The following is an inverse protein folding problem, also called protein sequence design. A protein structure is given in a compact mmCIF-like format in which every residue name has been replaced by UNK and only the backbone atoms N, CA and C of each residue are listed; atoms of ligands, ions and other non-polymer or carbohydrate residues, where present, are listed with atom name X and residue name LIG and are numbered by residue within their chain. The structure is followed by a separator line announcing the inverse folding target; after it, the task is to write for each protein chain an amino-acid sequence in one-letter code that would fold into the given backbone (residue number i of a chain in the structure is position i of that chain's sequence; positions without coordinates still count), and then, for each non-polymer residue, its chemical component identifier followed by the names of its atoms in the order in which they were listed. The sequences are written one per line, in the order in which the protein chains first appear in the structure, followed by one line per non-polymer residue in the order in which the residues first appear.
data_IF_660201612285
#
_entry.id   IF_660201612285
#
_cell.length_a   1.000
_cell.length_b   1.000
_cell.length_c   1.000
_cell.angle_alpha   90.00
_cell.angle_beta   90.00
_cell.angle_gamma   90.00
#
_symmetry.space_group_name_H-M   'P 1'
#
loop_
_entity.id
_entity.type
_entity.pdbx_description
1 polymer ?
#
# COMPACT_ATOMS: atom_id res chain seq x y z
N UNK A 1 87.66 -35.21 10.98
CA UNK A 1 86.71 -33.90 11.52
C UNK A 1 86.74 -32.79 10.03
N UNK A 2 85.30 -33.03 9.65
CA UNK A 2 84.89 -31.70 8.82
C UNK A 2 85.27 -30.60 9.75
N UNK A 3 86.14 -29.41 8.54
CA UNK A 3 86.18 -28.22 8.90
C UNK A 3 84.79 -27.56 8.76
N UNK A 4 84.74 -26.80 10.22
CA UNK A 4 83.22 -25.96 11.09
C UNK A 4 82.99 -25.40 10.00
N UNK A 5 83.50 -24.34 9.36
CA UNK A 5 82.60 -23.66 8.34
C UNK A 5 82.52 -24.65 7.05
N UNK A 6 82.76 -26.12 6.53
CA UNK A 6 81.88 -26.61 5.79
C UNK A 6 80.56 -27.79 6.37
N UNK A 7 80.00 -27.88 7.48
CA UNK A 7 78.99 -27.67 8.29
C UNK A 7 77.92 -26.62 7.96
N UNK A 8 78.90 -25.39 8.23
CA UNK A 8 77.55 -24.33 8.39
C UNK A 8 77.41 -24.24 7.04
N UNK A 9 78.25 -24.41 5.85
CA UNK A 9 77.91 -24.35 4.40
C UNK A 9 76.90 -25.34 4.40
N UNK A 10 76.65 -26.52 4.62
CA UNK A 10 75.56 -27.42 4.19
C UNK A 10 74.65 -27.46 5.12
N UNK A 11 74.73 -26.99 6.54
CA UNK A 11 73.69 -26.59 6.92
C UNK A 11 72.80 -25.20 6.49
N UNK A 12 73.45 -24.10 6.48
CA UNK A 12 72.76 -23.08 5.27
C UNK A 12 72.25 -23.31 3.71
N UNK A 13 72.87 -24.29 3.26
CA UNK A 13 72.04 -24.64 1.81
C UNK A 13 71.51 -25.86 1.98
N UNK A 14 70.94 -26.71 3.24
CA UNK A 14 70.08 -27.77 3.41
C UNK A 14 68.88 -26.79 4.15
N UNK A 15 68.92 -25.32 4.56
CA UNK A 15 67.92 -24.57 4.82
C UNK A 15 67.49 -24.31 3.75
N UNK A 16 67.97 -23.43 3.03
CA UNK A 16 67.97 -23.17 1.71
C UNK A 16 66.96 -23.40 0.80
N UNK A 17 67.41 -24.54 0.90
CA UNK A 17 66.52 -26.32 -0.15
C UNK A 17 65.44 -26.41 0.26
N UNK A 18 65.22 -26.54 1.81
CA UNK A 18 64.13 -26.73 2.68
C UNK A 18 63.32 -25.50 2.38
N UNK A 19 63.53 -24.25 2.28
CA UNK A 19 62.29 -22.80 1.90
C UNK A 19 61.77 -23.03 0.58
N UNK A 20 63.09 -23.97 -0.61
CA UNK A 20 62.92 -23.76 -1.67
C UNK A 20 61.38 -24.51 -1.97
N UNK A 21 61.62 -25.61 -1.17
CA UNK A 21 60.73 -26.96 -1.24
C UNK A 21 59.49 -26.70 -0.97
N UNK A 22 59.36 -25.93 0.39
CA UNK A 22 58.27 -25.10 0.86
C UNK A 22 57.69 -24.43 0.07
N UNK A 23 58.47 -23.24 -0.95
CA UNK A 23 57.46 -22.50 -1.72
C UNK A 23 56.83 -22.96 -2.58
N UNK A 24 57.98 -24.43 -3.53
CA UNK A 24 57.30 -25.12 -4.37
C UNK A 24 55.78 -25.66 -4.04
N UNK A 25 55.92 -26.37 -2.77
CA UNK A 25 54.64 -26.59 -2.33
C UNK A 25 53.93 -26.27 -2.02
N UNK A 26 53.87 -25.32 -1.81
CA UNK A 26 52.70 -23.58 -1.52
C UNK A 26 52.16 -23.39 -2.71
N UNK A 27 53.22 -23.27 -3.67
CA UNK A 27 52.61 -22.91 -5.41
C UNK A 27 51.87 -24.36 -5.69
N UNK A 28 52.35 -25.42 -5.37
CA UNK A 28 50.76 -26.60 -5.64
C UNK A 28 50.13 -27.02 -5.24
N UNK A 29 49.75 -26.47 -3.96
CA UNK A 29 48.45 -26.35 -3.39
C UNK A 29 47.86 -25.45 -4.36
N UNK A 30 48.44 -24.15 -4.33
CA UNK A 30 47.67 -23.02 -4.85
C UNK A 30 47.15 -23.43 -6.45
N UNK A 31 48.23 -24.15 -6.92
CA UNK A 31 47.34 -24.69 -8.06
C UNK A 31 46.65 -25.66 -8.21
N UNK A 32 46.84 -26.96 -6.66
CA UNK A 32 45.46 -27.18 -6.75
C UNK A 32 44.44 -27.29 -6.28
N UNK A 33 44.20 -25.75 -5.27
CA UNK A 33 42.69 -25.47 -4.71
C UNK A 33 42.39 -24.71 -5.72
N UNK A 34 42.39 -24.40 -7.01
CA UNK A 34 42.49 -23.56 -8.15
C UNK A 34 42.47 -21.76 -7.51
N UNK A 35 41.60 -20.63 -7.26
CA UNK A 35 41.70 -19.14 -7.38
C UNK A 35 41.81 -19.21 -5.72
N UNK A 36 42.28 -18.50 -5.48
CA UNK A 36 42.29 -17.86 -3.61
C UNK A 36 40.70 -17.94 -3.62
N UNK A 37 40.48 -17.73 -2.47
CA UNK A 37 39.14 -17.88 -1.71
C UNK A 37 38.51 -16.51 -1.62
N UNK A 38 39.59 -15.84 -1.33
CA UNK A 38 39.42 -14.04 -1.31
C UNK A 38 38.59 -13.80 -2.48
N UNK A 39 39.85 -14.35 -4.15
CA UNK A 39 39.33 -13.99 -5.84
C UNK A 39 37.72 -14.75 -5.52
N UNK A 40 37.73 -16.04 -5.03
CA UNK A 40 36.49 -16.02 -5.65
C UNK A 40 35.41 -15.72 -4.44
N UNK A 41 35.20 -14.97 -3.04
CA UNK A 41 34.24 -14.56 -2.89
C UNK A 41 34.14 -12.91 -3.09
N UNK A 42 35.16 -12.08 -3.86
CA UNK A 42 35.17 -11.22 -4.48
C UNK A 42 34.38 -10.88 -5.78
N UNK A 43 34.33 -12.40 -6.50
CA UNK A 43 33.33 -12.65 -7.65
C UNK A 43 32.35 -12.84 -7.45
N UNK A 44 32.16 -13.74 -6.38
CA UNK A 44 30.72 -13.66 -6.08
C UNK A 44 30.05 -12.14 -5.58
N UNK A 45 30.76 -11.62 -4.74
CA UNK A 45 30.47 -10.10 -4.49
C UNK A 45 29.53 -8.98 -5.71
N UNK A 46 30.74 -9.40 -7.15
CA UNK A 46 30.56 -8.64 -7.86
C UNK A 46 28.90 -9.28 -8.63
N UNK A 47 28.52 -10.62 -8.59
CA UNK A 47 27.69 -11.08 -8.98
C UNK A 47 26.47 -11.20 -8.58
N UNK A 48 26.73 -10.81 -6.85
CA UNK A 48 25.51 -10.21 -5.92
C UNK A 48 25.38 -8.50 -6.20
N UNK A 49 26.06 -7.69 -6.54
CA UNK A 49 26.11 -6.43 -6.94
C UNK A 49 25.39 -6.63 -8.54
N UNK A 50 25.00 -7.39 -9.10
CA UNK A 50 25.48 -7.47 -10.72
C UNK A 50 23.23 -8.04 -10.18
N UNK A 51 23.19 -8.77 -9.50
CA UNK A 51 21.89 -8.98 -9.31
C UNK A 51 21.30 -7.85 -8.31
N UNK A 52 21.62 -7.14 -7.64
CA UNK A 52 21.08 -5.73 -6.55
C UNK A 52 20.14 -5.03 -8.02
N UNK A 53 21.29 -4.85 -8.83
CA UNK A 53 21.12 -4.05 -10.21
C UNK A 53 19.91 -4.48 -10.87
N UNK A 54 19.70 -5.79 -10.78
CA UNK A 54 18.76 -6.64 -11.85
C UNK A 54 17.21 -6.27 -11.42
N UNK A 55 17.32 -6.60 -9.45
CA UNK A 55 16.46 -6.59 -9.01
C UNK A 55 15.60 -5.09 -9.26
N UNK A 56 16.63 -3.84 -8.73
CA UNK A 56 15.83 -2.64 -8.59
C UNK A 56 15.33 -2.30 -10.27
N UNK A 57 16.18 -2.62 -11.37
CA UNK A 57 14.88 -2.24 -12.27
C UNK A 57 14.13 -3.18 -12.46
N UNK A 58 13.66 -4.13 -12.02
CA UNK A 58 12.84 -4.86 -12.04
C UNK A 58 11.60 -4.14 -10.70
N UNK A 59 12.19 -3.63 -9.89
CA UNK A 59 11.00 -2.83 -9.22
C UNK A 59 10.49 -1.44 -9.57
N UNK A 60 11.13 -1.03 -10.60
CA UNK A 60 10.91 0.12 -11.52
C UNK A 60 9.99 -0.32 -12.40
N UNK A 61 10.47 -1.31 -12.79
CA UNK A 61 9.33 -2.23 -14.46
C UNK A 61 7.75 -2.52 -13.80
N UNK A 62 8.53 -3.22 -12.31
CA UNK A 62 6.91 -3.31 -11.52
C UNK A 62 5.80 -2.27 -11.36
N UNK A 63 6.73 -0.98 -10.72
CA UNK A 63 6.26 -0.20 -11.01
C UNK A 63 5.53 1.02 -11.41
N UNK A 64 5.82 0.39 -12.79
CA UNK A 64 5.19 1.04 -14.43
C UNK A 64 3.82 0.49 -14.78
N UNK A 65 3.52 -0.46 -13.91
CA UNK A 65 2.07 -1.14 -14.21
C UNK A 65 1.43 -0.94 -12.68
N UNK A 66 0.16 -0.08 -12.78
CA UNK A 66 -0.80 0.07 -11.41
C UNK A 66 -1.93 -0.82 -11.80
N UNK A 67 -1.87 -1.86 -10.47
CA UNK A 67 -3.16 -2.41 -10.65
C UNK A 67 -4.11 -2.34 -9.77
N UNK A 68 -5.46 -2.22 -9.96
CA UNK A 68 -6.47 -1.87 -8.71
C UNK A 68 -6.61 -2.90 -7.77
N UNK A 69 -6.16 -2.30 -6.47
CA UNK A 69 -6.16 -2.27 -5.10
C UNK A 69 -7.16 -4.11 -4.38
N UNK A 70 -8.42 -3.59 -4.83
CA UNK A 70 -9.63 -3.82 -4.75
C UNK A 70 -10.68 -4.21 -5.75
N UNK A 71 -11.41 -5.22 -5.84
CA UNK A 71 -12.70 -5.20 -6.85
C UNK A 71 -13.48 -3.34 -6.76
N UNK A 72 -13.65 -2.80 -7.94
CA UNK A 72 -14.01 -1.49 -7.58
C UNK A 72 -14.37 -0.96 -9.14
N UNK A 73 -15.03 -0.08 -9.18
CA UNK A 73 -15.50 0.79 -10.65
C UNK A 73 -14.88 1.87 -10.92
N UNK A 74 -14.15 2.15 -11.78
CA UNK A 74 -13.41 3.51 -12.41
C UNK A 74 -14.62 4.55 -12.65
N UNK A 75 -14.46 5.52 -11.21
CA UNK A 75 -15.41 7.02 -11.64
C UNK A 75 -14.36 7.62 -12.87
N UNK A 76 -12.76 7.90 -12.62
CA UNK A 76 -12.28 9.13 -13.56
C UNK A 76 -10.73 8.21 -13.76
N UNK A 77 -10.58 8.30 -14.93
CA UNK A 77 -9.17 8.06 -15.08
C UNK A 77 -8.26 9.56 -15.34
N UNK A 78 -7.38 9.97 -14.63
CA UNK A 78 -7.09 11.68 -14.69
C UNK A 78 -5.83 11.59 -15.22
N UNK A 79 -5.03 11.36 -15.35
CA UNK A 79 -3.84 11.53 -17.09
C UNK A 79 -4.28 11.00 -18.34
N UNK A 80 -3.89 11.84 -19.45
CA UNK A 80 -4.34 11.22 -20.70
C UNK A 80 -3.34 10.43 -21.08
N UNK A 81 -3.52 9.78 -21.85
CA UNK A 81 -2.35 9.18 -22.66
C UNK A 81 -0.87 9.73 -23.56
N UNK A 82 0.04 9.50 -23.02
CA UNK A 82 1.41 10.07 -23.08
C UNK A 82 1.60 10.84 -22.35
N UNK A 83 0.70 11.53 -21.07
CA UNK A 83 0.85 12.94 -20.17
C UNK A 83 2.48 11.92 -19.09
N UNK A 84 3.03 12.79 -18.83
CA UNK A 84 3.68 12.93 -17.96
C UNK A 84 3.61 12.71 -15.95
N UNK A 85 3.00 11.91 -15.58
CA UNK A 85 3.15 11.59 -14.19
C UNK A 85 4.17 11.76 -13.13
N UNK A 86 4.40 12.27 -12.08
CA UNK A 86 4.86 12.03 -11.14
C UNK A 86 4.80 10.90 -10.23
N UNK A 87 5.89 10.60 -9.58
CA UNK A 87 4.84 9.55 -8.53
C UNK A 87 4.47 9.96 -7.29
N UNK A 88 3.60 8.90 -6.90
CA UNK A 88 2.41 9.42 -5.94
C UNK A 88 1.51 10.21 -6.68
N UNK A 89 1.19 10.46 -7.97
CA UNK A 89 0.33 11.49 -8.65
C UNK A 89 -1.08 9.74 -9.03
N UNK A 90 -2.31 10.61 -8.03
CA UNK A 90 -3.12 9.98 -8.54
C UNK A 90 -3.40 9.55 -10.02
N UNK A 91 -3.36 8.10 -10.22
CA UNK A 91 -3.61 7.82 -11.98
C UNK A 91 -5.19 7.78 -12.22
N UNK A 92 -5.84 7.25 -11.30
CA UNK A 92 -7.40 6.85 -11.17
C UNK A 92 -8.30 6.77 -10.11
N UNK A 93 -9.31 7.68 -9.78
CA UNK A 93 -10.37 7.20 -9.12
C UNK A 93 -10.50 6.08 -9.07
N UNK A 94 -11.19 5.29 -8.09
CA UNK A 94 -11.82 4.19 -7.64
C UNK A 94 -12.98 4.09 -6.70
N UNK A 95 -13.79 3.60 -7.16
CA UNK A 95 -15.21 3.54 -6.24
C UNK A 95 -15.91 1.86 -5.83
N UNK A 96 -15.87 1.81 -4.64
CA UNK A 96 -16.67 0.14 -4.02
C UNK A 96 -17.88 0.42 -4.37
N UNK A 97 -18.74 -0.16 -4.95
CA UNK A 97 -19.95 0.02 -5.12
C UNK A 97 -20.63 -1.42 -4.23
N UNK A 98 -19.53 -2.13 -3.66
CA UNK A 98 -19.83 -2.91 -2.22
C UNK A 98 -20.38 -2.42 -1.14
N UNK A 99 -19.54 -1.04 -0.98
CA UNK A 99 -19.69 -0.84 0.68
C UNK A 99 -20.77 0.89 0.65
N UNK A 100 -21.74 0.31 0.52
CA UNK A 100 -23.02 2.28 -0.13
C UNK A 100 -23.57 2.23 1.09
N UNK A 101 -23.34 3.64 1.30
CA UNK A 101 -23.95 4.09 2.74
C UNK A 101 -24.90 5.09 2.25
N UNK A 102 -25.52 5.73 3.15
CA UNK A 102 -26.31 7.19 2.45
C UNK A 102 -26.13 7.62 4.19
N UNK A 103 -26.07 9.39 4.13
CA UNK A 103 -26.02 10.09 4.86
C UNK A 103 -26.86 10.88 5.02
N UNK A 104 -27.70 10.78 6.14
CA UNK A 104 -29.16 11.80 6.48
C UNK A 104 -28.36 12.93 7.61
N UNK A 105 -28.46 14.29 7.32
CA UNK A 105 -28.94 15.21 8.45
C UNK A 105 -30.20 15.41 9.03
N UNK A 106 -30.50 14.96 9.75
CA UNK A 106 -31.57 15.00 10.63
C UNK A 106 -31.41 15.44 12.09
N UNK A 107 -32.64 16.76 12.32
CA UNK A 107 -32.46 17.51 13.02
C UNK A 107 -32.68 17.20 14.59
N UNK A 108 -32.28 17.86 15.32
CA UNK A 108 -31.45 17.64 16.74
C UNK A 108 -33.26 17.12 17.77
N UNK A 109 -34.27 17.93 17.10
CA UNK A 109 -35.73 17.55 18.00
C UNK A 109 -36.03 15.98 17.12
N UNK A 110 -35.80 15.41 16.02
CA UNK A 110 -36.43 14.36 15.61
C UNK A 110 -35.20 12.59 15.51
N UNK A 111 -33.91 13.37 16.79
CA UNK A 111 -32.88 12.32 16.93
C UNK A 111 -33.05 11.05 17.83
N UNK A 112 -34.39 11.26 18.65
CA UNK A 112 -35.06 10.05 19.27
C UNK A 112 -35.37 8.74 18.86
N UNK A 113 -35.55 9.28 17.42
CA UNK A 113 -36.15 8.13 16.64
C UNK A 113 -35.32 7.27 15.82
N UNK A 114 -34.12 7.91 15.73
CA UNK A 114 -33.00 7.59 15.33
C UNK A 114 -31.75 6.67 16.18
N UNK A 115 -31.93 5.79 16.32
CA UNK A 115 -31.01 5.37 16.91
C UNK A 115 -30.38 4.50 16.13
N UNK A 116 -28.79 3.96 16.94
CA UNK A 116 -27.91 3.33 16.30
C UNK A 116 -28.76 1.33 16.40
N UNK A 117 -28.72 0.91 14.85
CA UNK A 117 -29.63 -0.37 14.86
C UNK A 117 -31.01 0.23 14.37
N UNK A 118 -31.76 1.30 14.20
CA UNK A 118 -32.81 1.91 13.90
C UNK A 118 -33.03 1.75 12.60
N UNK A 119 -34.28 0.57 12.00
CA UNK A 119 -34.70 0.84 10.66
C UNK A 119 -35.27 1.26 10.11
N UNK A 120 -35.60 1.97 9.33
CA UNK A 120 -36.60 3.20 8.37
C UNK A 120 -36.40 2.48 7.11
N UNK A 121 -38.00 3.41 6.03
CA UNK A 121 -37.37 3.50 5.05
C UNK A 121 -36.98 4.19 3.83
N UNK A 122 -36.36 4.55 3.56
CA UNK A 122 -35.69 5.52 2.14
C UNK A 122 -36.29 5.04 0.93
N UNK A 123 -36.58 6.59 0.25
CA UNK A 123 -37.27 6.42 -1.21
C UNK A 123 -36.33 6.75 -1.72
N UNK A 124 -36.06 6.13 -2.94
CA UNK A 124 -34.67 6.50 -4.04
C UNK A 124 -35.29 6.80 -5.58
N UNK A 125 -35.48 8.33 -5.91
CA UNK A 125 -36.25 8.88 -6.60
C UNK A 125 -35.87 8.58 -8.04
N UNK A 126 -34.39 8.53 -7.85
CA UNK A 126 -33.79 8.10 -9.27
C UNK A 126 -33.82 6.53 -9.85
N UNK A 127 -34.84 5.57 -8.87
CA UNK A 127 -34.61 3.89 -8.92
C UNK A 127 -36.34 4.09 -9.20
N UNK A 128 -37.40 5.06 -9.87
CA UNK A 128 -38.77 5.55 -9.82
C UNK A 128 -39.37 5.05 -8.47
N UNK A 129 -38.67 5.65 -7.79
CA UNK A 129 -39.18 6.22 -6.20
C UNK A 129 -38.97 4.70 -5.65
N UNK A 130 -38.40 3.90 -5.87
CA UNK A 130 -38.13 2.54 -4.93
C UNK A 130 -37.87 2.36 -3.84
N UNK A 131 -38.80 1.66 -2.92
CA UNK A 131 -38.46 1.77 -1.99
C UNK A 131 -37.44 0.59 -0.91
N UNK A 132 -36.55 1.28 -0.01
CA UNK A 132 -35.00 0.50 0.58
C UNK A 132 -35.49 0.80 1.73
N UNK A 133 -35.11 -0.74 2.70
CA UNK A 133 -34.83 -0.53 3.62
C UNK A 133 -33.36 -0.26 4.49
N UNK A 134 -33.38 0.52 5.12
CA UNK A 134 -32.22 1.27 5.48
C UNK A 134 -32.07 1.39 7.02
N UNK A 135 -30.81 0.54 7.58
CA UNK A 135 -30.79 0.91 8.97
C UNK A 135 -29.65 1.67 9.33
N UNK A 136 -29.44 2.52 10.74
CA UNK A 136 -28.91 3.47 11.31
C UNK A 136 -27.54 2.54 11.67
N UNK A 137 -26.33 2.94 11.64
CA UNK A 137 -24.78 2.24 12.15
C UNK A 137 -24.06 2.94 12.53
N UNK A 138 -24.12 4.21 12.12
CA UNK A 138 -23.49 5.56 12.86
C UNK A 138 -23.94 6.87 13.32
N UNK A 139 -23.67 7.27 13.73
CA UNK A 139 -24.15 8.66 14.48
C UNK A 139 -22.98 9.39 14.34
N UNK A 140 -22.96 10.63 13.79
CA UNK A 140 -21.95 11.75 14.61
C UNK A 140 -21.87 12.33 15.44
N UNK A 141 -20.90 12.51 16.68
CA UNK A 141 -21.07 12.25 17.41
C UNK A 141 -20.73 14.00 18.05
N UNK A 142 -21.20 15.04 17.14
CA UNK A 142 -20.81 16.08 16.91
C UNK A 142 -21.88 16.74 15.59
N UNK A 143 -22.46 17.56 16.53
CA UNK A 143 -23.54 18.36 15.27
C UNK A 143 -22.99 19.27 14.46
N UNK A 144 -23.58 19.41 13.12
CA UNK A 144 -23.09 20.45 11.94
C UNK A 144 -24.37 21.39 11.89
N UNK A 145 -24.01 22.45 11.87
CA UNK A 145 -24.72 23.46 11.42
C UNK A 145 -25.02 23.75 10.05
N UNK A 146 -26.35 23.24 10.21
CA UNK A 146 -26.92 23.24 8.54
C UNK A 146 -26.48 24.52 8.20
N UNK A 147 -25.71 24.45 7.01
CA UNK A 147 -25.22 25.81 6.11
C UNK A 147 -26.36 25.71 5.27
N UNK A 148 -27.40 26.15 5.41
CA UNK A 148 -28.75 26.92 4.84
C UNK A 148 -29.29 28.32 5.44
N UNK A 149 -28.86 29.30 4.93
CA UNK A 149 -29.82 30.54 5.14
C UNK A 149 -30.94 30.42 6.05
N UNK A 150 -30.65 31.26 7.16
CA UNK A 150 -31.79 31.41 7.69
C UNK A 150 -32.73 32.30 7.40
N UNK A 151 -33.76 31.47 7.35
CA UNK A 151 -35.20 32.35 6.94
C UNK A 151 -35.64 33.07 8.10
N UNK A 152 -35.68 33.93 8.98
CA UNK A 152 -36.13 34.55 9.59
C UNK A 152 -37.97 34.18 9.52
N UNK A 153 -38.41 33.25 10.32
CA UNK A 153 -39.93 33.12 11.11
C UNK A 153 -39.54 33.45 12.57
N UNK A 154 -40.05 34.12 13.07
CA UNK A 154 -39.86 34.98 14.29
C UNK A 154 -40.33 33.36 15.41
N UNK A 155 -38.98 32.93 16.04
CA UNK A 155 -39.01 32.14 17.68
C UNK A 155 -38.64 30.47 16.96
N UNK A 156 -37.99 30.63 16.17
CA UNK A 156 -37.27 28.87 15.76
C UNK A 156 -35.91 29.61 16.21
N UNK A 157 -35.03 28.36 17.41
CA UNK A 157 -33.63 28.94 16.97
C UNK A 157 -33.17 27.87 16.28
N UNK A 158 -31.80 28.67 15.94
CA UNK A 158 -30.78 27.66 15.05
C UNK A 158 -30.86 25.86 15.47
N UNK A 159 -31.72 25.00 14.81
CA UNK A 159 -31.78 23.50 15.09
C UNK A 159 -30.52 23.32 14.65
N UNK A 160 -30.02 22.09 15.15
CA UNK A 160 -28.49 21.89 15.16
C UNK A 160 -28.66 20.53 14.15
N UNK A 161 -27.88 20.21 13.30
CA UNK A 161 -28.39 18.62 12.71
C UNK A 161 -27.54 17.68 13.01
N UNK A 162 -27.47 16.48 13.16
CA UNK A 162 -26.75 15.25 13.12
C UNK A 162 -26.93 14.40 12.08
N UNK A 163 -25.27 14.76 11.38
CA UNK A 163 -25.18 13.57 10.66
C UNK A 163 -25.05 11.97 10.82
N UNK A 164 -26.04 11.25 10.43
CA UNK A 164 -26.30 10.00 10.15
C UNK A 164 -25.98 8.82 8.95
N UNK A 165 -25.40 8.31 9.16
CA UNK A 165 -25.08 6.85 8.39
C UNK A 165 -25.71 5.77 8.05
N UNK A 166 -26.70 5.49 7.17
CA UNK A 166 -27.79 4.32 7.36
C UNK A 166 -27.12 3.66 5.92
N UNK A 167 -27.31 2.10 6.06
CA UNK A 167 -26.78 1.66 5.14
C UNK A 167 -28.34 0.69 4.67
N UNK A 168 -28.05 -0.07 3.64
CA UNK A 168 -29.19 -1.26 2.88
C UNK A 168 -28.97 -1.77 3.89
N UNK A 169 -30.40 -2.36 4.28
CA UNK A 169 -30.32 -3.96 4.75
C UNK A 169 -30.05 -5.34 3.76
N UNK A 170 -30.41 -4.83 2.69
CA UNK A 170 -30.52 -5.79 1.41
C UNK A 170 -29.42 -5.07 0.07
N UNK A 171 -28.49 -5.59 -0.49
CA UNK A 171 -27.83 -5.20 -1.86
C UNK A 171 -28.74 -4.79 -2.91
N UNK A 172 -29.32 -3.44 -3.30
CA UNK A 172 -29.70 -2.68 -3.88
C UNK A 172 -28.94 -2.10 -5.22
N UNK A 173 -30.03 -3.13 -6.29
CA UNK A 173 -29.45 -2.55 -7.52
C UNK A 173 -29.64 -1.37 -8.14
N UNK A 174 -28.60 -1.55 -8.84
CA UNK A 174 -28.33 -0.42 -9.70
C UNK A 174 -28.69 1.07 -8.85
N UNK A 175 -28.39 1.48 -7.59
CA UNK A 175 -28.15 2.54 -6.21
C UNK A 175 -26.11 2.55 -6.64
N UNK A 176 -26.57 3.81 -7.17
CA UNK A 176 -24.91 4.78 -7.49
C UNK A 176 -24.71 5.93 -6.12
N UNK A 177 -23.26 5.64 -6.00
CA UNK A 177 -23.08 7.16 -5.44
C UNK A 177 -23.58 8.39 -6.19
N UNK A 178 -23.74 9.53 -4.97
CA UNK A 178 -24.60 10.67 -5.55
C UNK A 178 -26.33 10.67 -5.91
N UNK A 179 -26.63 9.45 -5.47
CA UNK A 179 -28.26 9.53 -5.73
C UNK A 179 -28.67 10.23 -4.66
N UNK A 180 -29.91 11.01 -4.36
CA UNK A 180 -30.59 11.08 -3.26
C UNK A 180 -31.50 9.90 -2.53
N UNK A 181 -31.73 9.88 -1.51
CA UNK A 181 -32.39 8.98 -1.18
C UNK A 181 -33.51 10.45 -0.11
N UNK A 182 -34.72 10.18 0.12
CA UNK A 182 -35.53 10.65 0.79
C UNK A 182 -36.23 9.59 1.85
N UNK A 183 -36.25 10.30 3.22
CA UNK A 183 -37.22 9.73 4.34
C UNK A 183 -38.36 9.70 4.12
N UNK A 184 -39.18 8.81 4.15
CA UNK A 184 -40.72 9.20 4.50
C UNK A 184 -40.79 9.55 5.90
N UNK A 185 -41.34 10.90 5.90
CA UNK A 185 -42.29 10.91 7.12
C UNK A 185 -43.42 10.52 7.45
N UNK A 186 -43.66 9.60 8.73
CA UNK A 186 -44.51 9.65 9.02
C UNK A 186 -45.60 10.47 9.58
#
# INVERSE_FOLDING_TARGET
MLPAQKKDEAYTQMVALQKQAEAAKSQYEMAKNGARVEDKTAAQALVAQAQGVITEVNAYKEGAKVFAPADAEIQTIIPNEGEIVNAGYPVMNLIDTQDEWVVFNIREDKMADFKIGTKFKGIVPALGNQQIEMEVKHIAVQADFATWTATKSKGDFDKKTFAIKAYPTEKVKDLRPGMSVLVSEK
#
